data_IF_731425352362
#
_entry.id   IF_731425352362
#
_cell.length_a   1.000
_cell.length_b   1.000
_cell.length_c   1.000
_cell.angle_alpha   90.00
_cell.angle_beta   90.00
_cell.angle_gamma   90.00
#
_symmetry.space_group_name_H-M   'P 1'
#
loop_
_entity.id
_entity.type
_entity.pdbx_description
1 polymer ?
#
# COMPACT_ATOMS: atom_id res chain seq x y z
N UNK A 1 -0.89 -7.64 0.00
CA UNK A 1 -0.05 -7.32 -0.38
C UNK A 1 0.87 -6.81 1.55
N UNK A 2 2.39 -6.93 1.60
CA UNK A 2 2.51 -7.14 3.18
C UNK A 2 4.34 -6.23 2.70
N UNK A 3 4.39 -5.48 3.28
CA UNK A 3 5.82 -4.63 3.28
C UNK A 3 6.38 -4.35 4.59
N UNK A 4 7.56 -5.00 4.63
CA UNK A 4 8.71 -4.22 5.85
C UNK A 4 9.47 -3.07 5.49
N UNK A 5 9.14 -1.97 5.64
CA UNK A 5 9.65 -0.67 5.47
C UNK A 5 10.36 0.29 6.12
N UNK A 6 11.14 0.76 6.37
CA UNK A 6 11.57 2.03 6.93
C UNK A 6 11.91 3.01 6.40
N UNK A 7 11.98 4.48 6.68
CA UNK A 7 12.30 5.59 6.31
C UNK A 7 12.97 6.70 6.77
N UNK A 8 14.21 6.65 6.15
CA UNK A 8 15.35 7.80 6.73
C UNK A 8 14.99 9.10 6.76
N UNK A 9 13.64 9.32 5.93
CA UNK A 9 13.35 10.80 5.14
C UNK A 9 11.56 10.29 5.19
N UNK A 10 10.62 11.09 5.42
CA UNK A 10 9.07 10.60 5.11
C UNK A 10 8.80 11.89 4.17
N UNK A 11 9.00 11.67 2.47
CA UNK A 11 7.86 12.44 1.99
C UNK A 11 6.91 11.98 1.49
N UNK A 12 5.75 13.30 0.83
CA UNK A 12 4.77 12.66 0.79
C UNK A 12 5.30 12.56 -0.95
N UNK A 13 4.53 11.21 -1.57
CA UNK A 13 5.35 10.39 -2.60
C UNK A 13 5.88 9.56 -3.03
N UNK A 14 6.87 9.33 -2.01
CA UNK A 14 7.85 8.64 -1.75
C UNK A 14 7.66 7.03 -2.02
N UNK A 15 8.03 5.78 -3.10
CA UNK A 15 7.23 5.46 -3.51
C UNK A 15 8.20 3.81 -2.96
N UNK A 16 7.11 3.29 -2.02
CA UNK A 16 7.49 1.86 -1.42
C UNK A 16 7.13 0.95 -2.63
N UNK A 17 6.54 0.56 -3.55
CA UNK A 17 6.02 -0.34 -4.55
C UNK A 17 5.39 0.67 -5.85
N UNK A 18 5.69 0.05 -7.13
CA UNK A 18 5.56 0.71 -8.01
C UNK A 18 5.79 -0.37 -9.17
N UNK A 19 4.18 -1.47 -9.18
CA UNK A 19 4.20 -2.04 -10.69
C UNK A 19 3.06 -1.47 -11.77
N UNK A 20 3.74 -0.32 -12.22
CA UNK A 20 2.81 0.77 -13.21
C UNK A 20 3.35 0.87 -14.91
N UNK A 21 2.82 -0.18 -15.55
CA UNK A 21 2.55 0.28 -17.02
C UNK A 21 2.59 1.73 -17.53
N UNK A 22 3.00 2.39 -18.27
CA UNK A 22 3.57 3.25 -18.50
C UNK A 22 2.68 3.39 -20.03
N UNK A 23 1.83 4.30 -19.95
CA UNK A 23 1.32 4.50 -21.55
C UNK A 23 2.15 5.20 -22.28
N UNK A 24 2.33 5.38 -23.29
CA UNK A 24 2.43 5.40 -24.45
C UNK A 24 1.04 6.57 -24.74
N UNK A 25 1.49 7.72 -24.61
CA UNK A 25 1.23 9.17 -24.82
C UNK A 25 -0.46 9.19 -24.22
N UNK A 26 -1.21 9.99 -24.14
CA UNK A 26 -2.33 10.44 -23.86
C UNK A 26 -2.70 11.48 -22.86
N UNK A 27 -3.86 11.33 -22.16
CA UNK A 27 -4.49 12.58 -21.43
C UNK A 27 -4.57 11.98 -19.78
N UNK A 28 -4.52 10.62 -19.61
CA UNK A 28 -3.92 10.06 -18.20
C UNK A 28 -2.75 10.39 -17.99
N UNK A 29 -2.55 10.95 -16.84
CA UNK A 29 -1.21 10.78 -16.23
C UNK A 29 -0.43 9.97 -15.74
N UNK A 30 -1.77 8.85 -15.21
CA UNK A 30 -1.18 7.44 -14.72
C UNK A 30 -1.58 6.03 -15.59
N UNK A 31 -0.56 5.58 -15.67
CA UNK A 31 -0.42 4.13 -16.49
C UNK A 31 -1.47 3.29 -15.40
N UNK A 32 -1.43 2.02 -16.40
CA UNK A 32 -2.47 0.93 -15.60
C UNK A 32 -1.84 0.64 -14.57
N UNK A 33 -2.24 0.02 -13.41
CA UNK A 33 -1.28 -0.79 -12.41
C UNK A 33 -1.36 -0.70 -11.04
N UNK A 34 -0.38 -0.98 -10.36
CA UNK A 34 -0.78 -0.44 -8.48
C UNK A 34 0.81 -0.05 -7.90
N UNK A 35 0.37 1.40 -7.47
CA UNK A 35 1.19 2.18 -6.51
C UNK A 35 1.45 1.71 -5.61
N UNK A 36 2.12 2.07 -4.76
CA UNK A 36 2.07 2.10 -2.83
C UNK A 36 3.03 3.20 -2.52
N UNK A 37 2.52 4.06 -2.06
CA UNK A 37 3.21 5.45 -1.55
C UNK A 37 3.37 5.76 -0.42
N UNK A 38 4.10 7.05 -0.06
CA UNK A 38 4.23 7.77 1.28
C UNK A 38 3.00 8.41 0.88
N UNK A 39 1.49 8.96 1.38
CA UNK A 39 0.66 10.04 1.43
C UNK A 39 0.79 10.76 2.57
N UNK A 40 -0.07 11.76 2.27
CA UNK A 40 -0.29 12.71 3.08
C UNK A 40 -0.11 12.58 4.53
N UNK A 41 0.03 13.54 5.16
CA UNK A 41 -0.18 13.46 6.46
C UNK A 41 0.35 12.27 7.54
N UNK A 42 1.58 11.79 6.96
CA UNK A 42 2.67 10.70 7.60
C UNK A 42 1.52 9.29 7.06
N UNK A 43 0.45 9.18 6.15
CA UNK A 43 -0.30 8.02 5.61
C UNK A 43 0.47 7.02 4.66
N UNK A 44 -0.36 6.12 4.40
CA UNK A 44 0.29 5.32 3.64
C UNK A 44 -1.09 4.97 2.18
N UNK A 45 -0.60 5.69 0.81
CA UNK A 45 -1.70 5.30 0.10
C UNK A 45 -1.27 4.10 -1.00
N UNK A 46 -2.33 3.56 -1.43
CA UNK A 46 -2.78 2.45 -3.06
C UNK A 46 -3.37 2.75 -3.58
N UNK A 47 -2.94 3.35 -4.75
CA UNK A 47 -3.45 3.31 -6.13
C UNK A 47 -3.38 2.56 -7.04
N UNK A 48 -5.00 1.89 -7.62
CA UNK A 48 -5.47 0.97 -8.45
C UNK A 48 -5.96 1.49 -9.43
N UNK A 49 -5.03 1.65 -10.80
CA UNK A 49 -5.32 1.66 -12.28
C UNK A 49 -5.92 0.63 -12.90
N UNK A 50 -6.99 0.37 -13.45
CA UNK A 50 -7.29 -0.33 -14.97
C UNK A 50 -6.84 0.82 -16.49
N UNK A 51 -5.70 2.15 -16.40
CA UNK A 51 -5.79 2.70 -17.44
C UNK A 51 -6.65 4.03 -17.25
N UNK A 52 -8.13 3.34 -16.99
CA UNK A 52 -9.51 4.51 -17.19
C UNK A 52 -9.66 5.26 -16.34
N UNK A 53 -9.93 4.13 -15.14
CA UNK A 53 -10.06 4.73 -13.74
C UNK A 53 -9.22 4.69 -12.89
N UNK A 54 -8.77 5.45 -12.00
CA UNK A 54 -8.25 5.72 -10.72
C UNK A 54 -8.35 5.28 -9.62
N UNK A 55 -7.98 4.63 -8.39
CA UNK A 55 -8.87 4.67 -7.07
C UNK A 55 -7.58 4.83 -6.29
N UNK A 56 -7.66 5.34 -5.27
CA UNK A 56 -6.49 6.15 -4.17
C UNK A 56 -7.26 5.66 -2.82
N UNK A 57 -6.50 4.67 -2.05
CA UNK A 57 -7.26 4.16 -0.65
C UNK A 57 -5.89 5.25 0.53
N UNK A 58 -5.83 6.15 1.28
CA UNK A 58 -5.50 6.42 1.98
C UNK A 58 -5.65 5.95 3.38
N UNK A 59 -4.19 5.56 4.50
CA UNK A 59 -4.48 4.71 5.69
C UNK A 59 -5.15 6.15 6.77
N UNK A 60 -4.99 5.50 8.01
CA UNK A 60 -5.03 6.66 8.54
C UNK A 60 -4.13 7.83 8.71
N UNK A 61 -4.04 8.63 9.67
CA UNK A 61 -3.06 10.06 9.18
C UNK A 61 -1.97 9.47 10.52
N UNK A 62 -0.79 9.75 10.50
CA UNK A 62 0.10 9.69 11.54
C UNK A 62 0.26 8.17 11.73
N UNK A 63 0.70 7.40 11.01
CA UNK A 63 0.22 5.70 10.87
C UNK A 63 1.87 5.17 10.38
N UNK A 64 2.19 6.05 10.84
CA UNK A 64 4.32 5.39 9.77
C UNK A 64 5.01 7.13 10.29
N UNK A 65 6.81 6.76 10.51
CA UNK A 65 7.40 7.57 11.33
C UNK A 65 8.60 7.30 10.61
N UNK A 66 9.46 8.62 10.03
CA UNK A 66 11.03 8.28 10.44
C UNK A 66 11.53 7.70 11.12
N UNK A 67 12.87 6.83 10.85
CA UNK A 67 13.84 6.35 11.76
C UNK A 67 13.10 5.15 12.72
N UNK A 68 12.14 4.23 12.07
CA UNK A 68 11.65 3.27 12.10
C UNK A 68 11.12 3.16 11.04
N UNK A 69 11.05 1.00 11.59
CA UNK A 69 10.76 -0.05 10.65
C UNK A 69 9.23 -0.39 10.80
N UNK A 70 8.17 -0.16 10.22
CA UNK A 70 6.87 -0.50 9.75
C UNK A 70 6.74 -1.78 8.88
N UNK A 71 5.73 -2.28 9.76
CA UNK A 71 4.98 -3.96 8.72
C UNK A 71 3.99 -3.04 8.58
N UNK A 72 3.62 -3.03 7.22
CA UNK A 72 2.61 -2.48 6.27
C UNK A 72 1.86 -3.53 5.63
N UNK A 73 0.65 -3.85 5.88
CA UNK A 73 -0.37 -4.66 4.90
C UNK A 73 -1.80 -4.38 4.68
N UNK A 74 -1.34 -4.43 3.15
CA UNK A 74 -2.53 -3.77 2.43
C UNK A 74 -3.37 -4.95 1.82
N UNK A 75 -4.83 -4.95 2.77
CA UNK A 75 -5.66 -6.67 2.48
C UNK A 75 -6.96 -5.60 1.09
N UNK A 76 -6.46 -6.16 -0.09
CA UNK A 76 -7.41 -5.84 -1.25
C UNK A 76 -8.17 -6.65 -1.53
N UNK A 77 -9.56 -6.73 -1.17
CA UNK A 77 -10.27 -8.06 -1.26
C UNK A 77 -11.09 -7.57 -2.71
N UNK A 78 -10.87 -8.28 -3.80
CA UNK A 78 -11.61 -8.05 -4.95
C UNK A 78 -12.85 -8.10 -5.59
N UNK A 79 -13.15 -9.57 -4.83
CA UNK A 79 -14.56 -10.38 -4.60
C UNK A 79 -15.54 -8.99 -3.57
N UNK A 80 -15.38 -8.58 -2.74
CA UNK A 80 -15.84 -8.03 -1.58
C UNK A 80 -15.67 -6.03 -2.33
N UNK A 81 -14.85 -6.07 -3.38
CA UNK A 81 -14.45 -4.52 -3.71
C UNK A 81 -13.89 -2.91 -2.53
N UNK A 82 -12.88 -4.32 -1.42
CA UNK A 82 -12.85 -3.56 -0.16
C UNK A 82 -11.42 -3.25 0.27
N UNK A 83 -10.50 -2.31 -0.05
CA UNK A 83 -9.35 -2.10 0.32
C UNK A 83 -9.79 -1.35 1.96
N UNK A 84 -8.49 -2.36 2.65
CA UNK A 84 -8.03 -1.62 4.20
C UNK A 84 -6.87 -2.24 4.26
N UNK A 85 -6.55 -1.14 5.44
CA UNK A 85 -5.15 -1.68 5.86
C UNK A 85 -4.56 -1.90 7.27
N UNK A 86 -3.74 -2.80 7.32
CA UNK A 86 -2.73 -2.81 9.12
C UNK A 86 -1.59 -2.45 8.68
N UNK A 87 -1.06 -1.57 10.15
CA UNK A 87 0.17 -0.93 9.93
C UNK A 87 0.25 -1.25 11.80
N UNK A 88 1.96 -1.75 11.58
CA UNK A 88 2.16 -2.18 13.07
C UNK A 88 1.29 -2.93 13.91
N UNK A 89 0.51 -4.09 13.34
CA UNK A 89 -0.08 -5.20 14.37
C UNK A 89 -1.76 -4.24 14.44
N UNK A 90 -1.96 -3.19 14.37
CA UNK A 90 -2.99 -2.42 14.15
C UNK A 90 -3.74 -1.59 12.88
N UNK A 91 -5.02 -2.26 12.92
CA UNK A 91 -6.14 -2.11 11.63
C UNK A 91 -6.23 -0.38 11.99
N UNK A 92 -5.77 -0.28 10.18
CA UNK A 92 -6.11 1.56 10.23
C UNK A 92 -8.21 1.37 9.95
N UNK A 93 -8.81 1.98 10.91
CA UNK A 93 -10.26 1.45 11.20
C UNK A 93 -10.87 2.66 10.86
N UNK A 94 -10.20 3.78 10.85
CA UNK A 94 -10.61 5.68 11.09
C UNK A 94 -10.11 5.88 12.03
N UNK A 95 -10.75 7.01 11.83
CA UNK A 95 -10.64 8.13 13.15
C UNK A 95 -10.86 9.34 13.20
N UNK A 96 -10.20 10.53 13.76
CA UNK A 96 -10.64 11.61 13.51
C UNK A 96 -10.70 12.25 11.78
N UNK A 97 -10.19 11.70 11.35
CA UNK A 97 -10.49 12.34 10.13
C UNK A 97 -10.88 11.68 8.85
N UNK A 98 -11.53 10.46 9.26
CA UNK A 98 -12.30 9.81 8.50
C UNK A 98 -13.08 8.66 8.98
N UNK A 99 -14.53 8.32 8.89
CA UNK A 99 -15.12 7.58 8.97
C UNK A 99 -14.58 6.57 9.12
N UNK A 100 -14.67 5.87 8.60
CA UNK A 100 -14.06 4.38 8.14
C UNK A 100 -12.71 4.59 7.49
N UNK A 101 -11.75 3.38 7.95
CA UNK A 101 -10.20 2.94 7.44
C UNK A 101 -9.94 2.35 6.47
N UNK A 102 -11.27 2.34 5.64
CA UNK A 102 -11.31 1.04 4.25
C UNK A 102 -12.13 2.09 3.43
N UNK A 103 -12.16 1.39 2.04
CA UNK A 103 -12.70 2.19 1.30
C UNK A 103 -13.05 1.14 -0.12
N UNK A 104 -14.27 1.36 -0.77
CA UNK A 104 -14.32 1.02 -1.82
C UNK A 104 -14.13 1.19 -2.94
N UNK A 105 -13.62 0.42 -3.95
CA UNK A 105 -13.40 0.83 -5.61
C UNK A 105 -14.64 0.42 -6.01
N UNK A 106 -14.31 0.82 -7.31
CA UNK A 106 -15.43 0.38 -8.53
C UNK A 106 -15.35 -0.58 -9.30
N UNK A 107 -16.37 -1.84 -9.54
CA UNK A 107 -16.79 -2.95 -10.07
C UNK A 107 -15.31 -2.61 -11.41
N UNK A 108 -15.46 -1.72 -12.40
CA UNK A 108 -14.87 -1.59 -13.14
C UNK A 108 -13.27 -1.74 -13.25
N UNK A 109 -12.82 -1.38 -11.80
CA UNK A 109 -11.38 -1.58 -11.77
C UNK A 109 -11.45 -3.38 -11.70
N UNK A 110 -10.69 -3.92 -13.43
CA UNK A 110 -11.64 -5.48 -13.23
C UNK A 110 -9.55 -5.79 -13.30
N UNK A 111 -8.87 -4.88 -13.77
CA UNK A 111 -7.27 -5.41 -14.01
C UNK A 111 -6.26 -4.45 -13.86
N UNK A 112 -5.87 -4.87 -12.77
CA UNK A 112 -4.58 -3.61 -12.30
C UNK A 112 -3.44 -4.05 -12.17
N UNK A 113 -2.59 -5.46 -13.09
CA UNK A 113 -2.01 -5.44 -13.40
C UNK A 113 -1.10 -5.06 -14.47
N UNK A 114 0.37 -5.22 -14.45
CA UNK A 114 1.40 -4.50 -15.02
C UNK A 114 2.35 -5.33 -15.57
N UNK A 115 3.07 -4.95 -16.89
CA UNK A 115 4.07 -5.77 -17.13
C UNK A 115 5.52 -6.02 -15.65
N UNK A 116 5.76 -7.59 -16.30
CA UNK A 116 6.82 -7.53 -14.57
C UNK A 116 7.98 -6.46 -14.53
N UNK A 117 8.64 -6.06 -15.58
CA UNK A 117 9.98 -5.51 -16.21
C UNK A 117 9.45 -4.21 -15.28
N UNK A 118 8.14 -3.56 -15.42
CA UNK A 118 8.13 -2.29 -14.60
C UNK A 118 7.67 -2.99 -13.37
N UNK A 119 7.95 -3.29 -12.60
CA UNK A 119 7.56 -3.67 -11.05
C UNK A 119 9.10 -3.46 -10.53
N UNK A 120 8.72 -2.75 -10.01
CA UNK A 120 9.93 -1.53 -9.02
C UNK A 120 9.41 -1.83 -7.45
N UNK A 121 10.10 -1.86 -6.27
CA UNK A 121 10.13 -1.96 -5.02
C UNK A 121 11.41 -1.30 -4.21
N UNK A 122 11.15 -0.57 -3.62
CA UNK A 122 12.11 0.34 -2.66
C UNK A 122 12.62 1.53 -3.43
N UNK A 123 11.28 2.08 -4.42
CA UNK A 123 12.07 2.99 -5.63
C UNK A 123 12.57 4.36 -5.34
N UNK A 124 12.23 4.89 -3.91
CA UNK A 124 12.47 6.27 -3.57
C UNK A 124 13.73 6.08 -2.39
N UNK A 125 14.62 7.11 -2.54
CA UNK A 125 16.10 6.87 -1.81
C UNK A 125 16.16 7.24 -0.29
N UNK A 126 14.68 7.65 0.03
CA UNK A 126 14.56 7.88 1.17
C UNK A 126 14.25 6.81 2.28
N UNK A 127 13.83 5.75 1.52
CA UNK A 127 13.39 4.36 2.28
C UNK A 127 13.92 3.07 1.51
N UNK A 128 13.80 1.83 2.99
CA UNK A 128 14.26 0.92 2.58
C UNK A 128 13.52 0.11 2.64
N UNK A 129 13.07 -1.42 2.03
CA UNK A 129 12.31 -2.32 1.78
C UNK A 129 13.13 -3.60 2.44
N UNK A 130 12.79 -3.82 3.57
CA UNK A 130 13.44 -5.01 4.49
C UNK A 130 13.00 -6.75 3.73
N UNK A 131 11.73 -6.56 3.67
CA UNK A 131 10.97 -7.69 3.05
C UNK A 131 9.63 -6.88 2.57
N UNK A 132 9.10 -8.30 1.33
CA UNK A 132 8.22 -8.04 0.46
C UNK A 132 6.89 -9.54 0.84
N UNK A 133 6.17 -9.37 1.08
CA UNK A 133 5.28 -10.34 0.69
C UNK A 133 3.68 -10.61 -0.15
N UNK A 134 3.83 -10.91 -1.37
CA UNK A 134 2.20 -11.05 -1.80
C UNK A 134 1.62 -12.40 -1.92
N UNK A 135 0.22 -12.02 -1.65
CA UNK A 135 -0.56 -13.20 -1.53
C UNK A 135 -1.94 -13.14 -2.94
N UNK A 136 -2.10 -14.37 -3.47
CA UNK A 136 -3.07 -14.62 -4.50
C UNK A 136 -4.12 -14.75 -3.72
N UNK A 137 -4.90 -14.44 -2.64
CA UNK A 137 -6.20 -13.80 -1.68
C UNK A 137 -5.69 -12.69 -0.69
N UNK A 138 -7.27 -12.01 -0.10
CA UNK A 138 -7.23 -11.14 0.60
C UNK A 138 -6.63 -11.94 1.76
N UNK A 139 -6.10 -11.09 2.81
CA UNK A 139 -5.73 -11.83 4.58
C UNK A 139 -6.48 -11.01 5.26
N UNK A 140 -6.61 -12.24 6.14
CA UNK A 140 -7.68 -11.38 7.32
C UNK A 140 -6.90 -10.39 7.79
N UNK A 141 -7.39 -9.62 8.53
CA UNK A 141 -7.00 -8.46 9.77
C UNK A 141 -5.76 -9.20 10.57
N UNK A 142 -6.54 -10.85 11.16
CA UNK A 142 -6.08 -11.28 11.78
C UNK A 142 -5.05 -12.22 11.46
N UNK A 143 -4.81 -12.31 10.70
CA UNK A 143 -3.60 -12.94 9.75
C UNK A 143 -2.43 -11.45 9.79
N UNK A 144 -2.81 -10.41 9.02
CA UNK A 144 -1.81 -9.71 8.99
C UNK A 144 -0.99 -9.46 10.36
N UNK A 145 -2.10 -9.09 11.48
CA UNK A 145 -1.69 -9.16 12.69
C UNK A 145 -0.75 -9.87 13.47
N UNK A 146 -0.88 -11.41 13.01
CA UNK A 146 -0.06 -12.45 13.17
C UNK A 146 1.32 -12.66 12.73
N UNK A 147 1.12 -11.89 11.27
CA UNK A 147 2.61 -11.64 10.87
C UNK A 147 3.10 -10.54 11.19
N UNK A 148 2.56 -9.63 11.86
CA UNK A 148 3.32 -8.55 12.43
C UNK A 148 4.06 -9.25 13.87
N UNK A 149 3.06 -9.26 14.67
CA UNK A 149 3.77 -10.57 16.01
C UNK A 149 4.99 -11.21 15.49
N UNK A 150 4.86 -12.41 14.15
CA UNK A 150 6.12 -13.54 14.37
C UNK A 150 7.24 -12.34 13.89
N UNK A 151 7.48 -11.48 12.93
CA UNK A 151 8.22 -10.35 13.22
C UNK A 151 8.98 -9.79 13.79
N UNK A 152 8.16 -8.98 14.83
CA UNK A 152 8.36 -8.92 16.40
C UNK A 152 9.04 -9.65 17.16
N UNK A 153 8.73 -10.88 17.66
CA UNK A 153 8.49 -12.21 18.22
C UNK A 153 10.38 -12.09 18.17
N UNK A 154 10.55 -12.00 16.16
CA UNK A 154 12.10 -12.16 15.92
C UNK A 154 13.05 -11.42 15.69
N UNK A 155 12.94 -10.00 16.30
CA UNK A 155 13.65 -8.70 16.56
C UNK A 155 13.97 -7.76 15.05
N UNK A 156 13.18 -8.47 14.60
CA UNK A 156 13.03 -7.85 13.07
C UNK A 156 12.49 -6.64 12.89
N UNK A 157 11.66 -6.10 13.76
CA UNK A 157 10.29 -4.71 14.05
C UNK A 157 11.16 -4.37 15.12
#
# INVERSE_FOLDING_TARGET
MEFVVSFDKLEKGDAIYRGMNPFGGGMNPFGGGTELLVGGNSSIALTLSNYRINFTYLSDISSIAENKTHHIVLIVDAYARIVSCVIDGKLCDGGEYAYCGWARFDKTITDVNCWAQNSEIGVSENLKVEAVRFYNRALTVSEAIGNFNALKSKGSL
#
